data_IF_556032278608
#
_entry.id   IF_556032278608
#
_cell.length_a   1.000
_cell.length_b   1.000
_cell.length_c   1.000
_cell.angle_alpha   90.00
_cell.angle_beta   90.00
_cell.angle_gamma   90.00
#
_symmetry.space_group_name_H-M   'P 1'
#
loop_
_entity.id
_entity.type
_entity.pdbx_description
1 polymer ?
#
# COMPACT_ATOMS: atom_id res chain seq x y z
N UNK A 1 1.48 -18.51 -9.32
CA UNK A 1 0.13 -17.92 -8.45
C UNK A 1 0.92 -16.48 -8.17
N UNK A 2 0.02 -15.88 -7.89
CA UNK A 2 0.01 -14.10 -7.45
C UNK A 2 -0.18 -14.04 -6.07
N UNK A 3 0.22 -13.53 -5.34
CA UNK A 3 0.04 -13.04 -4.07
C UNK A 3 -0.21 -11.56 -3.76
N UNK A 4 -1.07 -10.93 -3.49
CA UNK A 4 -1.14 -9.38 -3.28
C UNK A 4 -1.60 -9.59 -1.88
N UNK A 5 -1.46 -8.14 -1.04
CA UNK A 5 -1.57 -8.18 0.30
C UNK A 5 -1.93 -6.99 0.49
N UNK A 6 -3.23 -6.29 1.31
CA UNK A 6 -3.74 -5.34 1.92
C UNK A 6 -2.61 -4.59 3.15
N UNK A 7 -2.71 -3.37 2.91
CA UNK A 7 -1.61 -2.64 4.00
C UNK A 7 -1.95 -1.55 3.91
N UNK A 8 -1.73 -0.31 4.76
CA UNK A 8 -1.88 0.84 5.55
C UNK A 8 -0.56 1.84 5.16
N UNK A 9 -0.36 3.05 3.93
CA UNK A 9 0.77 3.67 3.88
C UNK A 9 0.76 4.88 5.39
N UNK A 10 1.92 4.51 5.73
CA UNK A 10 1.60 5.43 6.96
C UNK A 10 3.46 6.12 6.92
N UNK A 11 3.38 6.66 5.40
CA UNK A 11 4.57 7.82 5.18
C UNK A 11 4.56 7.84 4.01
N UNK A 12 5.16 9.01 3.13
CA UNK A 12 4.95 8.87 1.89
C UNK A 12 6.24 9.82 1.83
N UNK A 13 6.96 9.35 0.62
CA UNK A 13 8.66 10.10 0.52
C UNK A 13 8.54 10.16 -0.89
N UNK A 14 9.65 10.86 -1.50
CA UNK A 14 10.08 10.79 -2.79
C UNK A 14 11.66 10.21 -3.27
N UNK A 15 11.95 9.48 -3.91
CA UNK A 15 13.63 9.39 -4.34
C UNK A 15 13.66 9.24 -5.74
N UNK A 16 14.33 10.11 -6.28
CA UNK A 16 14.49 10.63 -8.02
C UNK A 16 13.28 10.53 -8.68
N UNK A 17 12.11 11.26 -7.95
CA UNK A 17 10.77 11.79 -8.92
C UNK A 17 10.07 9.88 -9.06
N UNK A 18 10.15 8.94 -8.16
CA UNK A 18 9.69 7.91 -7.68
C UNK A 18 8.99 8.40 -6.30
N UNK A 19 7.42 7.99 -6.49
CA UNK A 19 6.51 7.98 -4.87
C UNK A 19 7.03 6.40 -4.73
N UNK A 20 7.26 6.77 -3.24
CA UNK A 20 7.15 5.81 -2.29
C UNK A 20 6.40 5.68 -1.30
N UNK A 21 6.25 4.48 -0.20
CA UNK A 21 5.80 4.83 1.23
C UNK A 21 6.08 3.62 1.64
N UNK A 22 5.94 4.14 3.25
CA UNK A 22 6.23 2.72 4.07
C UNK A 22 4.74 2.56 4.56
N UNK A 23 5.15 1.18 3.70
CA UNK A 23 3.20 0.33 4.37
C UNK A 23 3.42 -0.36 5.28
N UNK A 24 2.41 -0.71 6.34
CA UNK A 24 2.40 -1.06 7.52
C UNK A 24 1.28 -2.55 6.86
N UNK A 25 1.63 -4.04 7.18
CA UNK A 25 1.21 -4.75 6.95
C UNK A 25 1.43 -5.70 8.44
N UNK A 26 0.25 -5.43 9.23
CA UNK A 26 0.30 -5.42 11.05
C UNK A 26 1.44 -5.72 11.21
N UNK A 27 2.17 -5.76 11.96
CA UNK A 27 3.56 -5.44 12.44
C UNK A 27 4.52 -5.02 11.69
N UNK A 28 4.36 -5.62 10.96
CA UNK A 28 5.77 -5.61 9.83
C UNK A 28 5.77 -4.34 8.77
N UNK A 29 6.26 -3.53 8.77
CA UNK A 29 6.36 -2.31 7.70
C UNK A 29 7.39 -2.45 6.59
N UNK A 30 6.84 -2.37 4.93
CA UNK A 30 7.70 -2.23 4.42
C UNK A 30 7.99 -0.94 3.35
N UNK A 31 8.93 -0.43 2.51
CA UNK A 31 8.83 0.33 1.54
C UNK A 31 8.57 -0.38 0.05
N UNK A 32 7.34 0.54 -0.38
CA UNK A 32 6.43 0.24 -1.82
C UNK A 32 6.55 1.26 -2.39
N UNK A 33 6.55 0.93 -4.16
CA UNK A 33 6.47 1.89 -4.90
C UNK A 33 4.95 2.18 -4.83
N UNK A 34 4.58 3.25 -4.85
CA UNK A 34 3.00 4.25 -5.13
C UNK A 34 2.69 4.57 -6.48
N UNK A 35 3.73 4.38 -7.46
CA UNK A 35 3.43 5.62 -8.51
C UNK A 35 2.23 4.73 -9.46
N UNK A 36 1.97 3.87 -9.52
CA UNK A 36 0.89 3.23 -9.94
C UNK A 36 -0.90 3.85 -9.22
N UNK A 37 -0.66 3.85 -8.26
CA UNK A 37 -1.90 4.47 -6.96
C UNK A 37 -1.82 6.34 -7.30
N UNK A 38 -1.97 7.02 -7.85
CA UNK A 38 -1.35 8.45 -7.95
C UNK A 38 -1.99 9.02 -6.66
N UNK A 39 -3.42 8.40 -5.71
CA UNK A 39 -4.13 9.28 -5.82
C UNK A 39 -4.28 8.43 -4.00
N UNK A 40 -3.60 7.63 -3.96
CA UNK A 40 -3.73 6.93 -2.53
C UNK A 40 -2.32 8.16 -1.74
N UNK A 41 -2.52 8.40 -0.55
CA UNK A 41 -1.56 9.10 0.10
C UNK A 41 -1.82 7.83 2.08
N UNK A 42 -1.01 8.54 2.73
CA UNK A 42 -0.69 8.52 3.77
C UNK A 42 -1.94 8.10 5.02
N UNK A 43 -2.73 7.03 5.11
CA UNK A 43 -3.69 6.67 6.04
C UNK A 43 -4.47 5.90 4.96
N UNK A 44 -4.29 5.99 3.40
CA UNK A 44 -5.53 5.01 2.39
C UNK A 44 -4.17 3.54 2.94
N UNK A 45 -5.59 2.77 2.51
CA UNK A 45 -4.65 1.00 2.01
C UNK A 45 -4.90 1.12 0.62
N UNK A 46 -4.00 0.21 0.04
CA UNK A 46 -3.34 -0.55 -1.20
C UNK A 46 -3.50 -1.73 -0.88
N UNK A 47 -3.25 -2.26 -2.13
CA UNK A 47 -3.20 -3.81 -2.34
C UNK A 47 -1.57 -4.20 -3.01
N UNK A 48 -0.68 -4.62 -2.59
CA UNK A 48 0.61 -4.66 -2.82
C UNK A 48 0.87 -5.99 -3.53
N UNK A 49 1.91 -6.27 -4.48
CA UNK A 49 2.00 -7.01 -4.98
C UNK A 49 3.79 -6.93 -5.59
N UNK A 50 4.58 -7.64 -4.71
CA UNK A 50 6.32 -7.85 -5.43
C UNK A 50 6.69 -5.96 -4.83
N UNK A 51 6.00 -5.45 -3.85
CA UNK A 51 6.77 -4.26 -3.71
C UNK A 51 5.98 -2.97 -4.55
N UNK A 52 4.85 -3.42 -5.03
CA UNK A 52 4.18 -2.26 -5.79
C UNK A 52 2.85 -2.43 -5.15
N UNK A 53 2.25 -0.99 -4.95
CA UNK A 53 0.52 -0.74 -4.71
C UNK A 53 0.18 -0.81 -6.04
N UNK A 54 -0.55 -1.64 -6.30
CA UNK A 54 -1.14 -1.89 -7.71
C UNK A 54 -2.81 -1.53 -7.67
N UNK A 55 -3.16 -1.21 -6.37
CA UNK A 55 -5.09 -1.00 -6.12
C UNK A 55 -5.08 0.12 -4.94
N UNK A 56 -5.83 1.41 -5.30
CA UNK A 56 -6.18 1.96 -4.02
C UNK A 56 -7.53 1.32 -3.02
N UNK A 57 -7.87 0.95 -2.20
CA UNK A 57 -8.23 -0.10 -1.72
C UNK A 57 -9.13 0.80 -0.63
N UNK A 58 -10.19 0.49 -0.35
CA UNK A 58 -10.90 0.73 1.29
C UNK A 58 -10.47 0.20 2.11
N UNK A 59 -11.09 0.57 3.47
CA UNK A 59 -10.27 0.19 4.81
C UNK A 59 -11.31 -1.35 4.97
N UNK A 60 -12.66 -1.29 4.26
CA UNK A 60 -13.43 -2.35 4.62
C UNK A 60 -13.09 -3.70 3.42
N UNK A 61 -12.16 -3.35 2.19
CA UNK A 61 -11.40 -4.61 1.47
C UNK A 61 -10.33 -4.55 1.97
N UNK A 62 -9.85 -3.93 2.78
CA UNK A 62 -8.25 -4.05 3.16
C UNK A 62 -8.79 -5.40 4.49
N UNK A 63 -9.50 -5.29 4.95
CA UNK A 63 -10.09 -5.81 6.42
C UNK A 63 -10.60 -7.36 6.22
N UNK A 64 -11.32 -7.13 5.15
CA UNK A 64 -12.07 -8.07 4.79
C UNK A 64 -13.37 -8.27 5.29
N UNK A 65 -14.33 -8.92 4.29
CA UNK A 65 -15.66 -8.99 4.59
C UNK A 65 -16.34 -9.52 5.98
N UNK A 66 -15.55 -10.44 6.71
CA UNK A 66 -15.68 -11.18 8.05
C UNK A 66 -15.18 -10.69 9.44
N UNK A 67 -15.11 -9.28 9.23
CA UNK A 67 -14.23 -8.27 10.56
C UNK A 67 -14.82 -8.39 11.51
#
# INVERSE_FOLDING_TARGET
MSFSAPGKIVQEYTIRNNRLGMVAFGDVRRPVFLDLVPDAHVGDYVRVHVGFAIEHITAEEAHGPDC
#
